data_IF_746083493361
#
_entry.id   IF_746083493361
#
_cell.length_a   1.000
_cell.length_b   1.000
_cell.length_c   1.000
_cell.angle_alpha   90.00
_cell.angle_beta   90.00
_cell.angle_gamma   90.00
#
_symmetry.space_group_name_H-M   'P 1'
#
loop_
_entity.id
_entity.type
_entity.pdbx_description
1 polymer ?
#
# COMPACT_ATOMS: atom_id res chain seq x y z
N UNK A 1 15.97 -47.41 17.81
CA UNK A 1 15.23 -46.97 16.03
C UNK A 1 15.06 -45.71 15.88
N UNK A 2 15.57 -45.44 14.97
CA UNK A 2 15.86 -43.86 14.17
C UNK A 2 13.92 -43.72 13.55
N UNK A 3 14.16 -42.43 13.73
CA UNK A 3 13.36 -41.49 12.54
C UNK A 3 13.85 -40.57 12.25
N UNK A 4 14.18 -40.42 11.12
CA UNK A 4 14.28 -39.19 10.50
C UNK A 4 13.41 -38.88 9.54
N UNK A 5 13.63 -37.40 9.30
CA UNK A 5 13.39 -36.94 8.57
C UNK A 5 12.00 -37.11 7.52
N UNK A 6 11.35 -35.69 7.70
CA UNK A 6 10.34 -35.26 6.16
C UNK A 6 10.22 -33.33 6.41
N UNK A 7 11.21 -32.93 5.87
CA UNK A 7 11.26 -31.65 5.07
C UNK A 7 10.47 -30.47 5.08
N UNK A 8 10.88 -28.89 5.67
CA UNK A 8 11.25 -28.39 5.11
C UNK A 8 10.92 -28.32 3.37
N UNK A 9 10.01 -27.21 3.21
CA UNK A 9 9.55 -26.79 1.74
C UNK A 9 8.59 -26.02 1.60
N UNK A 10 8.76 -24.43 2.55
CA UNK A 10 7.72 -23.53 2.66
C UNK A 10 8.18 -21.86 2.66
N UNK A 11 9.40 -21.84 2.40
CA UNK A 11 10.39 -20.41 2.00
C UNK A 11 10.45 -20.47 0.92
N UNK A 12 10.80 -21.15 0.18
CA UNK A 12 11.23 -20.82 -1.36
C UNK A 12 10.45 -20.62 -2.35
N UNK A 13 9.56 -21.05 -2.02
CA UNK A 13 8.17 -20.32 -3.26
C UNK A 13 7.49 -18.56 -3.08
N UNK A 14 7.88 -18.32 -2.01
CA UNK A 14 7.41 -17.17 -1.46
C UNK A 14 8.83 -16.16 -1.89
N UNK A 15 10.12 -15.88 -2.06
CA UNK A 15 10.60 -15.37 -2.63
C UNK A 15 10.89 -15.07 -4.13
N UNK A 16 11.09 -16.17 -4.75
CA UNK A 16 10.69 -16.43 -6.22
C UNK A 16 9.08 -15.34 -6.66
N UNK A 17 7.80 -15.76 -6.07
CA UNK A 17 7.12 -15.18 -6.63
C UNK A 17 6.95 -13.48 -6.36
N UNK A 18 7.95 -13.04 -5.55
CA UNK A 18 8.05 -11.61 -4.95
C UNK A 18 9.18 -11.11 -5.92
N UNK A 19 9.78 -11.66 -6.63
CA UNK A 19 11.46 -11.38 -7.16
C UNK A 19 10.44 -10.95 -8.61
N UNK A 20 9.49 -11.72 -9.24
CA UNK A 20 8.62 -11.75 -10.21
C UNK A 20 7.34 -10.80 -10.35
N UNK A 21 7.24 -10.21 -9.03
CA UNK A 21 6.45 -9.27 -8.32
C UNK A 21 7.07 -7.66 -8.72
N UNK A 22 8.30 -7.65 -8.16
CA UNK A 22 9.50 -6.71 -8.01
C UNK A 22 9.35 -6.32 -9.95
N UNK A 23 10.23 -7.29 -10.38
CA UNK A 23 10.24 -7.29 -12.10
C UNK A 23 9.10 -6.81 -12.68
N UNK A 24 7.66 -7.09 -12.50
CA UNK A 24 6.61 -6.57 -12.82
C UNK A 24 6.74 -5.19 -12.70
N UNK A 25 6.54 -4.88 -11.11
CA UNK A 25 6.61 -3.44 -11.13
C UNK A 25 7.82 -2.36 -11.46
N UNK A 26 9.17 -2.96 -11.34
CA UNK A 26 9.73 -1.92 -12.53
C UNK A 26 10.00 -1.91 -14.16
N UNK A 27 9.18 -2.72 -14.58
CA UNK A 27 8.85 -2.96 -15.86
C UNK A 27 7.79 -1.60 -15.57
N UNK A 28 6.24 -1.73 -14.94
CA UNK A 28 5.51 -0.77 -15.09
C UNK A 28 5.84 0.17 -14.75
N UNK A 29 7.09 0.72 -13.76
CA UNK A 29 7.65 1.79 -13.38
C UNK A 29 8.30 2.43 -14.58
N UNK A 30 8.99 1.48 -15.44
CA UNK A 30 9.75 2.40 -16.35
C UNK A 30 8.73 2.60 -17.26
N UNK A 31 7.79 1.94 -18.46
CA UNK A 31 6.73 2.09 -19.01
C UNK A 31 5.69 3.17 -18.27
N UNK A 32 5.56 3.18 -17.25
CA UNK A 32 5.32 4.99 -16.36
C UNK A 32 5.98 6.10 -17.21
N UNK A 33 7.24 6.01 -16.63
CA UNK A 33 8.12 7.27 -17.01
C UNK A 33 8.29 7.53 -18.39
N UNK A 34 7.79 6.25 -19.11
CA UNK A 34 8.42 6.74 -21.01
C UNK A 34 6.66 7.51 -21.23
N UNK A 35 5.69 7.47 -20.48
CA UNK A 35 4.63 8.20 -20.59
C UNK A 35 4.50 9.43 -20.87
N UNK A 36 3.99 9.96 -21.91
CA UNK A 36 3.52 11.83 -22.01
C UNK A 36 2.93 12.31 -20.81
N UNK A 37 3.43 13.48 -20.06
CA UNK A 37 3.01 14.03 -19.47
C UNK A 37 1.52 14.53 -19.09
N UNK A 38 0.89 14.61 -20.11
CA UNK A 38 -0.08 14.56 -20.68
C UNK A 38 -1.32 12.72 -20.17
N UNK A 39 -0.40 12.10 -20.70
CA UNK A 39 -1.10 10.75 -20.68
C UNK A 39 -1.52 10.78 -18.67
N UNK A 40 0.11 10.94 -17.62
CA UNK A 40 0.30 10.97 -16.67
C UNK A 40 -1.00 11.47 -16.04
N UNK A 41 -1.30 13.34 -16.27
CA UNK A 41 -2.05 13.73 -16.15
C UNK A 41 -3.62 13.60 -15.97
N UNK A 42 -4.18 12.56 -17.15
CA UNK A 42 -5.29 12.02 -17.00
C UNK A 42 -5.39 10.89 -15.85
N UNK A 43 -4.34 10.35 -15.78
CA UNK A 43 -4.36 9.17 -14.43
C UNK A 43 -4.34 10.05 -13.25
N UNK A 44 -3.53 10.90 -12.91
CA UNK A 44 -4.07 11.84 -11.63
C UNK A 44 -5.22 12.51 -11.85
N UNK A 45 -5.80 13.17 -12.47
CA UNK A 45 -7.32 13.05 -12.81
C UNK A 45 -8.07 12.47 -12.04
N UNK A 46 -7.76 11.06 -12.25
CA UNK A 46 -8.83 9.73 -11.99
C UNK A 46 -8.74 9.53 -10.57
N UNK A 47 -7.44 9.76 -10.52
CA UNK A 47 -6.97 9.50 -9.12
C UNK A 47 -7.56 10.45 -7.71
N UNK A 48 -7.46 11.91 -8.49
CA UNK A 48 -8.05 13.05 -7.90
C UNK A 48 -9.53 12.90 -7.50
N UNK A 49 -10.23 12.53 -8.67
CA UNK A 49 -11.49 11.98 -8.68
C UNK A 49 -12.06 11.25 -7.74
N UNK A 50 -11.16 9.89 -7.49
CA UNK A 50 -11.20 8.51 -6.63
C UNK A 50 -11.27 8.94 -5.68
N UNK A 51 -9.98 10.14 -4.93
CA UNK A 51 -9.83 10.70 -3.46
C UNK A 51 -11.18 11.56 -3.01
N UNK A 52 -11.74 12.20 -4.11
CA UNK A 52 -13.16 13.16 -3.69
C UNK A 52 -13.84 12.30 -3.38
N UNK A 53 -14.38 11.12 -4.29
CA UNK A 53 -15.58 10.36 -3.55
C UNK A 53 -14.95 9.09 -1.99
N UNK A 54 -13.52 9.33 -2.13
CA UNK A 54 -13.64 8.78 -0.99
C UNK A 54 -13.34 9.75 0.33
N UNK A 55 -13.35 11.05 0.01
CA UNK A 55 -13.84 11.72 1.10
C UNK A 55 -14.94 12.11 1.42
N UNK A 56 -16.12 12.09 0.98
CA UNK A 56 -17.14 12.10 0.79
C UNK A 56 -18.29 10.69 1.89
N UNK A 57 -17.18 9.24 1.11
CA UNK A 57 -17.38 8.49 2.34
C UNK A 57 -17.13 8.35 3.26
N UNK A 58 -16.34 9.40 3.78
CA UNK A 58 -14.72 9.08 5.03
C UNK A 58 -16.02 10.23 5.85
N UNK A 59 -17.02 11.27 5.27
CA UNK A 59 -17.76 11.81 6.32
C UNK A 59 -18.95 11.61 6.36
N UNK A 60 -19.38 11.03 5.28
CA UNK A 60 -20.88 9.86 5.70
C UNK A 60 -20.73 8.74 6.70
N UNK A 61 -19.50 8.04 6.61
CA UNK A 61 -18.86 6.97 7.80
C UNK A 61 -18.85 8.08 9.29
N UNK A 62 -18.25 9.34 9.03
CA UNK A 62 -18.39 10.42 10.33
C UNK A 62 -20.19 10.35 10.53
N UNK A 63 -20.88 11.03 9.93
CA UNK A 63 -22.33 11.17 9.92
C UNK A 63 -23.32 10.10 10.50
N UNK A 64 -22.89 8.50 10.17
CA UNK A 64 -23.37 7.75 11.17
C UNK A 64 -22.55 7.44 11.98
N UNK A 65 -21.57 8.20 12.44
CA UNK A 65 -20.99 7.43 13.81
C UNK A 65 -20.07 6.75 13.96
N UNK A 66 -19.71 6.11 12.69
CA UNK A 66 -18.91 4.90 12.98
C UNK A 66 -17.40 5.35 13.09
N UNK A 67 -17.11 6.49 12.32
CA UNK A 67 -15.89 7.21 13.12
C UNK A 67 -15.88 8.48 13.25
N UNK A 68 -14.82 8.83 14.18
CA UNK A 68 -14.47 10.27 14.85
C UNK A 68 -13.96 11.38 13.56
N UNK A 69 -14.39 12.24 13.48
CA UNK A 69 -14.44 13.42 12.90
C UNK A 69 -12.60 14.12 12.98
N UNK A 70 -11.86 13.67 14.04
CA UNK A 70 -10.68 13.81 14.10
C UNK A 70 -10.00 12.28 13.42
N UNK A 71 -10.24 11.35 13.47
CA UNK A 71 -9.31 10.21 12.57
C UNK A 71 -9.67 10.62 11.32
N UNK A 72 -11.17 11.01 11.09
CA UNK A 72 -10.91 10.94 9.61
C UNK A 72 -10.25 12.13 9.21
N UNK A 73 -9.76 13.26 9.60
CA UNK A 73 -9.60 14.48 9.56
C UNK A 73 -7.76 14.33 9.02
N UNK A 74 -7.22 13.51 9.90
CA UNK A 74 -5.79 12.97 10.19
C UNK A 74 -5.63 12.12 8.56
N UNK A 75 -6.91 10.85 8.26
CA UNK A 75 -6.92 10.31 7.40
C UNK A 75 -6.70 11.00 5.79
N UNK A 76 -7.52 12.22 6.02
CA UNK A 76 -7.56 13.32 4.92
C UNK A 76 -6.42 13.70 4.72
N UNK A 77 -5.49 14.50 5.54
CA UNK A 77 -4.71 15.35 5.60
C UNK A 77 -3.61 14.13 5.25
N UNK A 78 -3.12 13.14 5.61
CA UNK A 78 -1.93 12.23 4.88
C UNK A 78 -2.69 11.54 3.58
N UNK A 79 -3.72 11.38 3.02
CA UNK A 79 -3.93 11.43 1.54
C UNK A 79 -3.73 12.46 0.95
N UNK A 80 -3.80 13.71 1.34
CA UNK A 80 -3.82 14.57 0.48
C UNK A 80 -2.30 14.81 0.28
N UNK A 81 -1.45 14.89 1.18
CA UNK A 81 -0.15 14.88 1.14
C UNK A 81 0.43 13.96 0.50
N UNK A 82 0.00 12.33 0.33
CA UNK A 82 0.48 11.37 -0.77
C UNK A 82 0.20 11.88 -1.99
N UNK A 83 -0.80 12.54 -2.43
CA UNK A 83 -1.43 12.91 -3.63
C UNK A 83 -0.59 14.19 -4.19
N UNK A 84 0.21 14.80 -3.23
CA UNK A 84 0.81 16.03 -3.81
C UNK A 84 2.10 15.53 -3.47
N UNK A 85 2.59 14.55 -3.40
CA UNK A 85 3.69 13.77 -3.12
C UNK A 85 3.68 13.46 -4.29
N UNK A 86 2.85 12.63 -4.43
CA UNK A 86 2.95 11.96 -5.93
C UNK A 86 2.69 12.30 -7.27
N UNK A 87 1.48 13.39 -7.53
CA UNK A 87 2.11 14.50 -8.57
C UNK A 87 3.16 15.15 -8.98
N UNK A 88 3.70 15.55 -8.01
CA UNK A 88 5.25 16.57 -7.57
C UNK A 88 6.20 15.55 -7.84
N UNK A 89 6.46 14.68 -7.63
CA UNK A 89 7.07 13.13 -8.09
C UNK A 89 7.38 12.45 -9.33
N UNK A 90 5.97 12.76 -10.35
CA UNK A 90 5.28 12.04 -11.22
C UNK A 90 5.94 10.76 -10.96
N UNK A 91 5.54 10.01 -10.08
CA UNK A 91 5.46 8.50 -9.48
C UNK A 91 4.52 7.75 -10.23
N UNK A 92 4.53 6.65 -10.48
CA UNK A 92 3.78 5.76 -10.55
C UNK A 92 2.59 5.07 -9.55
N UNK A 93 1.29 5.47 -9.82
CA UNK A 93 0.34 5.65 -8.62
C UNK A 93 0.26 4.49 -7.54
N UNK A 94 1.03 3.26 -8.34
CA UNK A 94 0.35 2.11 -7.71
C UNK A 94 2.15 1.98 -6.72
N UNK A 95 2.76 2.60 -7.05
CA UNK A 95 4.28 2.05 -6.15
C UNK A 95 4.03 2.32 -4.87
N UNK A 96 4.16 1.44 -3.74
CA UNK A 96 3.73 1.82 -2.61
C UNK A 96 2.61 1.04 -1.84
N UNK A 97 1.39 0.74 -2.46
CA UNK A 97 0.81 0.19 -1.36
C UNK A 97 1.15 -1.53 -0.69
N UNK A 98 2.72 -1.01 0.02
CA UNK A 98 2.63 -1.83 1.15
C UNK A 98 1.63 -1.81 1.54
N UNK A 99 0.70 -2.51 1.89
CA UNK A 99 -0.26 -3.06 2.82
C UNK A 99 0.49 -2.94 4.09
N UNK A 100 0.74 -2.10 5.12
CA UNK A 100 1.05 -2.21 6.37
C UNK A 100 0.05 -3.49 7.07
N UNK A 101 0.76 -4.60 6.28
CA UNK A 101 -0.07 -5.75 7.08
C UNK A 101 1.11 -5.80 8.18
N UNK A 102 0.14 -5.26 9.78
CA UNK A 102 0.71 -5.09 10.76
C UNK A 102 1.83 -6.25 10.81
N UNK A 103 2.72 -5.26 11.31
CA UNK A 103 3.86 -6.02 12.42
C UNK A 103 3.66 -6.38 13.39
N UNK A 104 2.75 -7.66 13.15
CA UNK A 104 2.48 -8.19 14.88
C UNK A 104 3.46 -8.85 15.30
N UNK A 105 4.33 -7.88 16.12
CA UNK A 105 5.35 -8.06 17.04
C UNK A 105 4.61 -8.67 18.25
N UNK A 106 4.34 -9.68 17.50
CA UNK A 106 4.28 -10.61 19.19
C UNK A 106 5.32 -11.05 19.80
N UNK A 107 6.24 -9.70 20.51
CA UNK A 107 6.94 -9.69 21.56
C UNK A 107 6.74 -10.94 22.54
N UNK A 108 7.47 -11.79 22.46
CA UNK A 108 7.66 -12.53 23.25
C UNK A 108 7.78 -12.32 24.76
N UNK A 109 6.41 -12.20 25.70
CA UNK A 109 6.64 -12.75 26.88
C UNK A 109 7.71 -13.94 27.62
N UNK A 110 9.03 -13.21 27.36
CA UNK A 110 9.62 -14.35 28.53
C UNK A 110 10.15 -13.90 29.25
N UNK A 111 9.77 -14.49 30.62
CA UNK A 111 10.39 -14.75 31.47
C UNK A 111 11.48 -13.91 32.60
N UNK A 112 11.11 -12.87 33.84
CA UNK A 112 12.13 -13.89 34.97
C UNK A 112 11.52 -13.82 36.10
N UNK A 113 10.95 -14.45 36.84
CA UNK A 113 11.31 -14.58 37.70
C UNK A 113 10.76 -16.05 38.27
#
# INVERSE_FOLDING_TARGET
>A
MACATEKDTTKASTDDEREKMREKMETSIKKWNSLKTADKEKVYKILEEREAADQKLLDQLVTLGVMDQKDVSEIKMHRKEMMDDLKKSGMFPLVGQKRHRGSCDCQKEKREE
#
